data_IF_999471294334
#
_entry.id   IF_999471294334
#
_cell.length_a   1.000
_cell.length_b   1.000
_cell.length_c   1.000
_cell.angle_alpha   90.00
_cell.angle_beta   90.00
_cell.angle_gamma   90.00
#
_symmetry.space_group_name_H-M   'P 1'
#
loop_
_entity.id
_entity.type
_entity.pdbx_description
1 polymer ?
#
# COMPACT_ATOMS: atom_id res chain seq x y z
N UNK A 1 10.54 -18.75 -4.15
CA UNK A 1 10.43 -19.09 -2.59
C UNK A 1 8.95 -18.10 -2.33
N UNK A 2 8.32 -18.88 -1.77
CA UNK A 2 6.46 -18.29 -1.92
C UNK A 2 6.76 -17.20 -0.45
N UNK A 3 5.54 -16.30 -1.24
CA UNK A 3 6.05 -14.82 0.21
C UNK A 3 4.13 -14.50 -0.38
N UNK A 4 3.78 -13.45 0.81
CA UNK A 4 2.39 -13.43 1.36
C UNK A 4 2.27 -11.72 0.89
N UNK A 5 1.22 -11.16 0.89
CA UNK A 5 0.87 -9.94 0.23
C UNK A 5 -0.30 -9.65 0.93
N UNK A 6 -0.12 -8.32 1.20
CA UNK A 6 -1.29 -7.22 1.58
C UNK A 6 -2.35 -6.91 0.44
N UNK A 7 -3.17 -7.08 0.14
CA UNK A 7 -3.90 -6.67 -1.07
C UNK A 7 -5.19 -6.14 -0.61
N UNK A 8 -5.16 -5.10 -0.90
CA UNK A 8 -6.14 -3.83 -0.52
C UNK A 8 -7.19 -3.93 -2.07
N UNK A 9 -8.14 -4.42 -1.59
CA UNK A 9 -9.07 -3.70 -3.12
C UNK A 9 -9.75 -2.92 -3.46
N UNK A 10 -9.46 -2.17 -4.25
CA UNK A 10 -10.05 -0.84 -4.58
C UNK A 10 -10.55 -0.35 -5.71
N UNK A 11 -11.60 0.40 -6.09
CA UNK A 11 -12.39 0.32 -7.26
C UNK A 11 -11.77 1.25 -8.53
N UNK A 12 -10.50 1.89 -7.69
CA UNK A 12 -9.58 2.85 -8.92
C UNK A 12 -8.24 2.38 -8.23
N UNK A 13 -7.80 1.40 -8.35
CA UNK A 13 -5.88 0.81 -7.96
C UNK A 13 -5.17 1.41 -8.25
N UNK A 14 -5.18 2.42 -9.44
CA UNK A 14 -3.86 2.91 -10.09
C UNK A 14 -4.30 4.32 -9.49
N UNK A 15 -5.61 4.60 -9.19
CA UNK A 15 -5.36 6.33 -8.67
C UNK A 15 -5.22 6.12 -7.21
N UNK A 16 -5.57 5.12 -6.82
CA UNK A 16 -5.40 4.88 -5.19
C UNK A 16 -3.53 4.91 -5.05
N UNK A 17 -3.17 3.87 -5.89
CA UNK A 17 -1.64 3.83 -5.67
C UNK A 17 -0.95 5.63 -6.08
N UNK A 18 -1.48 6.01 -6.89
CA UNK A 18 -1.13 7.34 -7.28
C UNK A 18 -0.92 8.41 -5.99
N UNK A 19 -2.47 7.85 -5.48
CA UNK A 19 -2.71 8.64 -3.78
C UNK A 19 -1.33 8.62 -2.82
N UNK A 20 -1.40 6.92 -2.76
CA UNK A 20 0.01 6.74 -2.06
C UNK A 20 1.25 7.11 -2.04
N UNK A 21 1.73 7.38 -3.12
CA UNK A 21 3.08 7.80 -3.96
C UNK A 21 3.28 9.52 -3.29
N UNK A 22 1.96 10.15 -3.45
CA UNK A 22 1.71 11.38 -3.12
C UNK A 22 2.07 11.51 -1.32
N UNK A 23 2.00 11.04 -0.73
CA UNK A 23 1.96 10.79 0.59
C UNK A 23 3.74 11.15 1.11
N UNK A 24 3.57 12.11 2.08
CA UNK A 24 5.41 12.02 3.17
C UNK A 24 5.31 11.27 4.11
N UNK A 25 6.28 10.48 4.23
CA UNK A 25 6.96 9.51 3.38
C UNK A 25 6.27 8.48 1.94
N UNK A 26 6.31 8.57 1.08
CA UNK A 26 5.66 8.02 -0.11
C UNK A 26 5.69 6.48 0.10
N UNK A 27 4.53 5.92 -0.10
CA UNK A 27 3.98 4.52 0.04
C UNK A 27 4.41 3.84 -1.38
N UNK A 28 5.50 2.75 -1.61
CA UNK A 28 5.34 2.59 -2.73
C UNK A 28 4.96 0.83 -2.61
N UNK A 29 3.53 0.70 -3.42
CA UNK A 29 3.14 -0.19 -3.75
C UNK A 29 2.78 -1.45 -5.42
N UNK A 30 2.33 -1.96 -5.87
CA UNK A 30 2.24 -2.68 -6.51
C UNK A 30 0.60 -2.98 -7.11
N UNK A 31 0.22 -2.45 -8.49
CA UNK A 31 -1.00 -3.17 -8.83
C UNK A 31 -1.11 -4.00 -9.24
N UNK A 32 -2.17 -4.89 -9.47
CA UNK A 32 -2.63 -6.37 -9.77
C UNK A 32 -4.10 -6.54 -9.86
N UNK A 33 -4.41 -6.31 -11.19
CA UNK A 33 -6.23 -6.12 -11.05
C UNK A 33 -6.58 -5.38 -10.32
N UNK A 34 -7.96 -5.62 -9.54
CA UNK A 34 -8.81 -4.31 -8.53
C UNK A 34 -7.70 -4.21 -7.00
N UNK A 35 -6.39 -4.71 -7.14
CA UNK A 35 -6.17 -4.48 -5.88
C UNK A 35 -4.62 -3.93 -6.27
N UNK A 36 -4.42 -3.12 -4.48
CA UNK A 36 -2.91 -2.72 -4.78
C UNK A 36 -2.32 -3.81 -3.82
N UNK A 37 -1.22 -3.93 -3.79
CA UNK A 37 -0.53 -5.21 -2.97
C UNK A 37 0.93 -4.49 -2.00
N UNK A 38 1.00 -4.72 -0.86
CA UNK A 38 2.04 -4.23 -0.11
C UNK A 38 2.56 -5.68 0.42
N UNK A 39 4.35 -5.82 0.12
CA UNK A 39 4.92 -6.77 0.34
C UNK A 39 5.71 -6.22 2.01
N UNK A 40 5.10 -7.03 3.00
CA UNK A 40 5.33 -6.75 4.38
C UNK A 40 6.87 -7.26 4.69
N UNK A 41 7.46 -7.96 3.69
CA UNK A 41 9.09 -7.91 3.84
C UNK A 41 9.58 -7.03 3.60
N UNK A 42 9.50 -5.85 3.12
CA UNK A 42 9.97 -4.45 2.73
C UNK A 42 9.08 -3.44 3.64
N UNK A 43 8.04 -3.93 4.64
CA UNK A 43 7.86 -2.75 5.46
C UNK A 43 8.75 -3.22 6.99
N UNK A 44 9.42 -1.97 7.29
CA UNK A 44 9.92 -2.49 8.80
C UNK A 44 9.04 -2.36 9.64
N UNK A 45 9.41 -2.55 11.47
CA UNK A 45 8.38 -2.17 12.15
C UNK A 45 8.23 -1.04 12.63
N UNK A 46 8.60 -0.36 12.54
CA UNK A 46 8.59 1.16 13.00
C UNK A 46 7.70 1.98 11.70
N UNK A 47 7.75 1.67 10.42
CA UNK A 47 7.01 1.83 9.30
C UNK A 47 5.83 1.79 9.39
N UNK A 48 4.96 0.46 10.48
CA UNK A 48 3.97 -0.21 10.23
C UNK A 48 3.15 1.21 10.47
N UNK A 49 2.88 1.74 11.79
CA UNK A 49 1.88 3.13 11.79
C UNK A 49 1.56 3.82 10.80
N UNK A 50 2.93 4.05 9.71
CA UNK A 50 3.01 5.03 9.21
C UNK A 50 1.93 4.44 7.79
N UNK A 51 2.33 3.54 7.45
CA UNK A 51 1.63 2.93 6.44
C UNK A 51 0.26 2.33 6.85
N UNK A 52 -0.30 2.03 7.96
CA UNK A 52 -1.79 2.27 8.51
C UNK A 52 -2.07 3.35 8.50
N UNK A 53 -1.60 4.34 9.05
CA UNK A 53 -2.44 6.09 8.86
C UNK A 53 -2.59 6.00 7.26
N UNK A 54 -1.49 6.09 6.48
CA UNK A 54 -2.09 6.27 4.95
C UNK A 54 -2.77 5.53 4.48
N UNK A 55 -3.17 4.34 4.71
CA UNK A 55 -3.86 3.57 4.12
C UNK A 55 -5.55 3.75 4.50
N UNK A 56 -5.26 4.79 5.92
CA UNK A 56 -6.68 4.88 6.47
C UNK A 56 -6.83 6.61 6.29
N UNK A 57 -5.79 7.17 5.69
CA UNK A 57 -5.98 8.33 5.50
C UNK A 57 -7.05 8.56 3.96
N UNK A 58 -8.40 9.02 4.45
CA UNK A 58 -9.29 9.30 3.47
C UNK A 58 -9.61 7.90 2.20
N UNK A 59 -10.11 7.29 2.64
CA UNK A 59 -11.46 6.64 1.63
C UNK A 59 -12.78 6.77 2.19
#
# INVERSE_FOLDING_TARGET
MKTWLVGIRHPAPDTYLAQLRSFDPPIIARVAGSRVLLDARTIFPEQVETVIAALTADG
#
